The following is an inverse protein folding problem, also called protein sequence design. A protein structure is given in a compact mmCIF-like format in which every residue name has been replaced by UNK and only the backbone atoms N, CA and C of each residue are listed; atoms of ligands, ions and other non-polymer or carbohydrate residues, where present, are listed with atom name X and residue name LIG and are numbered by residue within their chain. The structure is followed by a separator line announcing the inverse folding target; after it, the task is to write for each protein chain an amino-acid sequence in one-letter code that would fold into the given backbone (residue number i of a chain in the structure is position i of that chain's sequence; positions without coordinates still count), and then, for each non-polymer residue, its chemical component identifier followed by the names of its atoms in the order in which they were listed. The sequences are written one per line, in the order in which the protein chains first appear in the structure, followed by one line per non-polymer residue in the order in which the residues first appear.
data_IF_249232914302
#
_entry.id   IF_249232914302
#
_cell.length_a   1.000
_cell.length_b   1.000
_cell.length_c   1.000
_cell.angle_alpha   90.00
_cell.angle_beta   90.00
_cell.angle_gamma   90.00
#
_symmetry.space_group_name_H-M   'P 1'
#
loop_
_entity.id
_entity.type
_entity.pdbx_description
1 polymer ?
#
# COMPACT_ATOMS: atom_id res chain seq x y z
N UNK A 1 -5.76 -12.08 0.47
CA UNK A 1 -5.62 -12.35 -1.04
C UNK A 1 -4.28 -11.71 -1.50
N UNK A 2 -3.57 -12.70 -2.25
CA UNK A 2 -2.32 -11.53 -3.03
C UNK A 2 -2.57 -11.86 -4.34
N UNK A 3 -3.19 -10.44 -4.65
CA UNK A 3 -3.95 -10.03 -5.75
C UNK A 3 -2.38 -9.87 -6.61
N UNK A 4 -1.23 -9.84 -6.34
CA UNK A 4 -0.64 -9.67 -7.97
C UNK A 4 0.06 -11.14 -8.06
N UNK A 5 0.09 -12.03 -7.10
CA UNK A 5 0.07 -13.29 -7.38
C UNK A 5 -0.49 -13.91 -8.33
N UNK A 6 -1.76 -13.55 -8.23
CA UNK A 6 -2.93 -14.00 -8.70
C UNK A 6 -3.11 -13.54 -10.52
N UNK A 7 -2.30 -12.44 -10.87
CA UNK A 7 -2.38 -11.59 -11.46
C UNK A 7 -1.15 -12.50 -12.58
N UNK A 8 0.07 -12.69 -12.07
CA UNK A 8 0.93 -13.15 -12.42
C UNK A 8 0.65 -14.53 -13.04
N UNK A 9 -0.20 -15.25 -11.85
CA UNK A 9 -0.33 -16.50 -12.40
C UNK A 9 -1.13 -17.02 -13.59
N UNK A 10 -1.95 -15.88 -13.45
CA UNK A 10 -2.71 -15.93 -15.21
C UNK A 10 -2.33 -15.64 -16.07
N UNK A 11 -1.40 -14.11 -15.85
CA UNK A 11 0.03 -13.99 -16.54
C UNK A 11 0.12 -15.06 -17.61
N UNK A 12 0.96 -15.84 -16.46
CA UNK A 12 1.80 -17.09 -16.83
C UNK A 12 1.11 -17.86 -17.97
N UNK A 13 -0.41 -18.63 -17.46
CA UNK A 13 -1.42 -19.42 -17.80
C UNK A 13 -1.39 -19.07 -19.11
N UNK A 14 -2.19 -17.46 -19.53
CA UNK A 14 -2.37 -16.85 -20.75
C UNK A 14 -1.19 -16.79 -22.02
N UNK A 15 -0.23 -17.04 -21.30
CA UNK A 15 1.43 -16.83 -22.04
C UNK A 15 1.33 -18.48 -22.70
N UNK A 16 0.98 -19.23 -21.67
CA UNK A 16 1.57 -20.59 -21.87
C UNK A 16 3.04 -20.88 -20.77
N UNK A 17 3.13 -20.28 -19.87
CA UNK A 17 4.50 -20.42 -19.65
C UNK A 17 4.51 -21.24 -18.20
N UNK A 18 5.42 -22.10 -18.31
CA UNK A 18 5.31 -23.12 -16.94
C UNK A 18 6.12 -22.33 -15.84
N UNK A 19 7.45 -21.47 -16.35
CA UNK A 19 8.18 -21.29 -15.15
C UNK A 19 8.00 -19.43 -15.07
N UNK A 20 7.82 -19.14 -13.88
CA UNK A 20 8.19 -17.57 -13.51
C UNK A 20 9.52 -17.36 -14.02
N UNK A 21 10.66 -17.54 -14.29
CA UNK A 21 11.77 -17.25 -15.04
C UNK A 21 11.62 -17.28 -16.18
N UNK A 22 10.65 -18.00 -17.01
CA UNK A 22 10.49 -17.19 -18.48
C UNK A 22 9.51 -16.22 -18.74
N UNK A 23 8.94 -16.25 -17.65
CA UNK A 23 8.20 -14.66 -17.84
C UNK A 23 8.73 -13.44 -17.41
N UNK A 24 9.64 -14.27 -16.51
CA UNK A 24 11.16 -12.67 -16.03
C UNK A 24 11.55 -12.38 -17.39
N UNK A 25 12.43 -13.47 -18.45
CA UNK A 25 12.98 -13.42 -19.44
C UNK A 25 12.63 -12.60 -20.72
N UNK A 26 11.53 -13.04 -20.58
CA UNK A 26 10.53 -12.48 -21.35
C UNK A 26 10.35 -10.97 -21.38
N UNK A 27 10.18 -10.73 -20.00
CA UNK A 27 9.97 -9.37 -19.68
C UNK A 27 11.42 -8.21 -19.82
N UNK A 28 12.47 -8.88 -19.71
CA UNK A 28 14.20 -8.79 -19.61
C UNK A 28 14.49 -8.31 -18.16
N UNK A 29 13.72 -8.66 -17.02
CA UNK A 29 13.89 -8.61 -15.85
C UNK A 29 14.63 -9.64 -14.84
N UNK A 30 15.39 -9.36 -14.12
CA UNK A 30 15.86 -10.58 -13.46
C UNK A 30 14.25 -11.25 -12.42
N UNK A 31 14.68 -12.66 -12.31
CA UNK A 31 13.69 -12.95 -11.31
C UNK A 31 13.68 -12.50 -10.33
N UNK A 32 14.21 -12.58 -9.53
CA UNK A 32 14.27 -11.69 -8.07
C UNK A 32 14.34 -10.37 -8.27
N UNK A 33 13.79 -9.61 -9.18
CA UNK A 33 13.68 -8.38 -9.19
C UNK A 33 12.19 -8.58 -9.43
N UNK A 34 11.62 -9.39 -10.28
CA UNK A 34 10.27 -9.61 -10.85
C UNK A 34 9.34 -9.99 -9.42
N UNK A 35 10.24 -11.21 -8.94
CA UNK A 35 9.48 -11.45 -7.37
C UNK A 35 9.18 -10.30 -6.43
N UNK A 36 10.40 -9.51 -6.52
CA UNK A 36 10.46 -8.58 -4.93
C UNK A 36 9.26 -7.24 -5.20
N UNK A 37 9.06 -7.51 -6.78
CA UNK A 37 8.38 -6.11 -7.70
C UNK A 37 6.52 -6.87 -6.92
N UNK A 38 6.67 -8.21 -7.47
CA UNK A 38 5.32 -8.62 -6.88
C UNK A 38 4.91 -8.58 -5.30
N UNK A 39 5.99 -8.63 -4.76
CA UNK A 39 5.93 -9.08 -3.21
C UNK A 39 5.81 -7.52 -2.79
N UNK A 40 5.90 -6.52 -3.26
CA UNK A 40 5.66 -5.14 -2.87
C UNK A 40 3.98 -4.85 -3.33
N UNK A 41 3.73 -5.17 -4.39
CA UNK A 41 2.51 -5.14 -5.25
C UNK A 41 2.81 -3.86 -6.28
N UNK A 42 4.25 -4.00 -6.68
CA UNK A 42 4.32 -2.86 -7.82
C UNK A 42 4.66 -4.20 -9.27
N UNK A 43 2.78 -4.63 -9.61
CA UNK A 43 3.20 -4.83 -10.64
C UNK A 43 3.59 -5.04 -12.19
N UNK A 44 4.39 -5.20 -12.42
CA UNK A 44 5.13 -4.47 -13.82
C UNK A 44 4.11 -4.35 -15.13
N UNK A 45 2.55 -3.65 -15.08
CA UNK A 45 1.05 -3.59 -16.00
C UNK A 45 1.73 -3.72 -17.41
N UNK A 46 2.15 -2.20 -17.45
CA UNK A 46 2.86 -1.71 -19.20
C UNK A 46 4.12 -2.55 -19.62
N UNK A 47 4.70 -3.34 -18.96
CA UNK A 47 5.70 -4.74 -19.20
C UNK A 47 4.58 -5.87 -19.86
N UNK A 48 3.87 -6.03 -19.24
CA UNK A 48 3.23 -7.50 -19.61
C UNK A 48 1.82 -6.97 -20.41
N UNK A 49 1.85 -5.79 -20.63
CA UNK A 49 0.87 -5.54 -21.52
C UNK A 49 1.27 -5.46 -23.45
N UNK A 50 2.30 -4.91 -22.80
CA UNK A 50 3.43 -5.02 -24.55
C UNK A 50 3.78 -6.15 -25.25
N UNK A 51 4.29 -6.87 -24.23
CA UNK A 51 4.08 -8.50 -24.33
C UNK A 51 3.16 -9.13 -24.78
N UNK A 52 1.70 -9.08 -24.01
CA UNK A 52 0.63 -9.45 -24.62
C UNK A 52 0.16 -8.68 -26.05
N UNK A 53 0.23 -7.79 -26.01
CA UNK A 53 -0.09 -7.20 -27.46
C UNK A 53 0.72 -8.02 -28.71
N UNK A 54 2.15 -7.81 -28.52
CA UNK A 54 2.95 -8.83 -29.25
C UNK A 54 2.70 -10.23 -29.32
N UNK A 55 1.78 -11.19 -28.90
CA UNK A 55 1.67 -12.14 -28.67
C UNK A 55 -0.11 -11.86 -29.64
N UNK A 56 -0.60 -10.88 -29.53
CA UNK A 56 -1.99 -10.57 -29.86
C UNK A 56 -3.06 -11.16 -28.81
N UNK A 57 -2.51 -11.16 -27.22
CA UNK A 57 -3.77 -12.37 -26.21
C UNK A 57 -4.26 -10.70 -25.75
N UNK A 58 -5.72 -10.98 -25.49
CA UNK A 58 -6.34 -10.15 -25.11
C UNK A 58 -5.65 -9.62 -23.56
N UNK A 59 -5.72 -8.04 -23.40
CA UNK A 59 -5.64 -7.50 -22.60
C UNK A 59 -6.24 -6.82 -21.60
N UNK A 60 -8.05 -6.72 -22.12
CA UNK A 60 -8.91 -6.50 -21.36
C UNK A 60 -9.28 -6.78 -19.76
N UNK A 61 -8.50 -8.15 -19.26
CA UNK A 61 -8.78 -8.63 -17.91
C UNK A 61 -7.26 -8.39 -17.44
N UNK A 62 -6.57 -7.61 -17.83
CA UNK A 62 -5.45 -6.79 -16.88
C UNK A 62 -5.29 -5.61 -16.31
N UNK A 63 -6.28 -5.19 -17.56
CA UNK A 63 -6.87 -3.33 -16.83
C UNK A 63 -7.97 -2.92 -16.20
N UNK A 64 -9.01 -4.29 -16.18
CA UNK A 64 -9.48 -4.10 -15.15
C UNK A 64 -8.85 -5.33 -13.62
N UNK A 65 -7.72 -5.69 -13.70
CA UNK A 65 -7.27 -5.99 -12.47
C UNK A 65 -5.90 -4.80 -11.80
N UNK A 66 -5.67 -3.65 -13.03
CA UNK A 66 -4.70 -3.02 -12.71
C UNK A 66 -5.77 -1.99 -12.32
N UNK A 67 -6.76 -1.46 -12.09
CA UNK A 67 -8.06 0.06 -11.64
C UNK A 67 -8.32 -0.43 -10.50
N UNK A 68 -8.41 -2.34 -10.01
CA UNK A 68 -9.02 -2.73 -8.91
C UNK A 68 -7.47 -2.58 -8.02
N UNK A 69 -6.40 -2.85 -8.16
CA UNK A 69 -4.96 -2.61 -7.62
C UNK A 69 -4.83 -1.22 -7.12
N UNK A 70 -5.32 0.00 -8.07
CA UNK A 70 -4.60 1.12 -7.90
C UNK A 70 -5.71 1.72 -6.77
N UNK A 71 -6.98 1.20 -6.87
CA UNK A 71 -8.15 1.16 -5.65
C UNK A 71 -7.77 1.49 -3.91
N UNK A 72 -7.16 -0.14 -3.52
CA UNK A 72 -6.62 -0.46 -2.70
C UNK A 72 -5.25 0.02 -2.18
N UNK A 73 -4.27 0.66 -2.99
CA UNK A 73 -2.91 1.76 -2.06
C UNK A 73 -3.86 3.19 -1.66
N UNK A 74 -4.86 3.78 -2.16
CA UNK A 74 -5.50 4.93 -2.07
C UNK A 74 -6.08 4.40 -0.55
N UNK A 75 -7.02 3.60 -0.31
CA UNK A 75 -7.62 2.83 0.82
C UNK A 75 -6.35 2.84 2.10
N UNK A 76 -5.50 1.99 1.51
CA UNK A 76 -4.59 1.93 2.87
C UNK A 76 -3.59 3.23 2.71
N UNK A 77 -3.47 3.89 2.28
CA UNK A 77 -2.91 5.52 2.96
C UNK A 77 -4.07 6.47 3.61
N UNK A 78 -4.98 6.30 3.57
CA UNK A 78 -6.74 6.75 4.05
C UNK A 78 -6.26 6.62 5.34
N UNK A 79 -5.85 5.01 5.71
CA UNK A 79 -6.35 4.63 6.79
C UNK A 79 -5.22 4.64 8.02
N UNK A 80 -3.99 4.74 7.56
CA UNK A 80 -2.57 5.43 7.88
C UNK A 80 -2.69 6.92 8.66
N UNK A 81 -3.33 7.88 7.57
CA UNK A 81 -3.81 9.11 8.00
C UNK A 81 -4.42 9.23 9.38
N UNK A 82 -5.42 8.93 9.00
CA UNK A 82 -6.70 8.60 10.11
C UNK A 82 -6.31 8.33 11.64
N UNK A 83 -5.33 6.99 11.57
CA UNK A 83 -5.19 6.34 13.16
C UNK A 83 -4.09 7.49 13.60
N UNK A 84 -3.32 7.79 12.99
CA UNK A 84 -2.11 8.68 13.05
C UNK A 84 -2.70 10.04 13.99
N UNK A 85 -4.01 10.55 13.39
CA UNK A 85 -4.77 12.00 13.64
C UNK A 85 -5.27 11.38 14.94
N UNK A 86 -5.81 10.50 15.42
CA UNK A 86 -6.85 9.82 16.61
C UNK A 86 -4.81 9.75 17.37
N UNK A 87 -4.26 9.80 17.36
CA UNK A 87 -3.08 9.66 18.60
C UNK A 87 -2.57 11.09 18.51
N UNK A 88 -2.30 12.02 17.90
CA UNK A 88 -2.15 13.55 17.92
C UNK A 88 -3.55 14.05 18.63
N UNK A 89 -5.00 13.75 18.48
CA UNK A 89 -5.63 14.22 19.41
C UNK A 89 -5.65 14.25 20.44
N UNK A 90 -5.30 12.58 20.86
CA UNK A 90 -5.14 12.17 22.31
C UNK A 90 -4.41 12.68 22.90
N UNK A 91 -2.59 12.88 22.33
CA UNK A 91 -1.69 13.21 23.08
C UNK A 91 -1.67 15.13 23.36
N UNK A 92 -2.47 15.63 22.76
CA UNK A 92 -3.08 16.96 22.75
C UNK A 92 -4.66 17.04 24.36
N UNK A 93 -5.06 16.11 24.34
CA UNK A 93 -6.00 16.18 25.19
C UNK A 93 -5.76 15.86 26.30
N UNK A 94 -4.40 14.88 26.71
CA UNK A 94 -3.66 14.73 28.06
C UNK A 94 -2.83 15.94 28.22
N UNK A 95 -2.40 16.65 27.62
CA UNK A 95 -1.73 17.84 27.32
C UNK A 95 -2.30 18.85 28.05
N UNK A 96 -3.98 19.08 27.37
CA UNK A 96 -4.36 19.78 27.96
C UNK A 96 -5.26 19.96 29.79
N UNK A 97 -5.63 18.42 29.41
CA UNK A 97 -5.54 18.58 31.11
C UNK A 97 -4.29 18.28 32.38
N UNK A 98 -3.59 18.24 31.96
CA UNK A 98 -2.24 18.56 32.80
C UNK A 98 -2.02 19.58 32.69
N UNK A 99 -1.75 20.49 32.02
CA UNK A 99 -1.95 22.05 32.24
C UNK A 99 -3.05 22.57 32.96
N UNK A 100 -4.10 21.99 32.87
CA UNK A 100 -5.19 22.48 33.31
C UNK A 100 -4.88 22.07 35.36
N UNK A 101 -4.48 20.95 35.11
CA UNK A 101 -4.56 20.34 36.60
C UNK A 101 -3.11 21.41 37.29
N UNK A 102 -1.81 21.63 36.84
CA UNK A 102 -1.10 22.49 37.02
C UNK A 102 -1.21 24.04 37.65
N UNK A 103 -2.50 24.19 36.36
CA UNK A 103 -2.71 26.28 36.63
C UNK A 103 -3.78 26.28 38.11
N UNK A 104 -4.50 24.74 37.97
CA UNK A 104 -5.22 24.63 39.24
C UNK A 104 -4.44 24.80 40.90
N UNK A 105 -3.51 23.90 40.43
CA UNK A 105 -2.60 23.96 41.60
C UNK A 105 -1.51 25.24 41.81
N UNK A 106 -1.36 25.60 41.16
CA UNK A 106 -0.06 27.29 41.12
C UNK A 106 -1.03 27.90 41.46
N UNK A 107 -2.41 27.96 41.23
CA UNK A 107 -3.84 29.01 42.29
C UNK A 107 -3.71 28.33 43.51
N UNK A 108 -4.04 27.34 43.80
CA UNK A 108 -4.17 27.16 45.12
C UNK A 108 -2.97 27.52 46.20
N UNK A 109 -1.85 27.29 45.42
CA UNK A 109 -0.59 27.42 46.35
C UNK A 109 -0.38 29.52 46.42
N UNK A 110 -0.97 29.78 45.21
CA UNK A 110 -1.11 31.28 45.49
C UNK A 110 -2.03 31.76 46.50
N UNK A 111 -2.91 31.29 46.99
CA UNK A 111 -4.17 31.54 47.69
C UNK A 111 -3.47 30.97 49.28
N UNK A 112 -2.79 29.61 49.17
CA UNK A 112 -2.32 29.86 50.94
C UNK A 112 -0.85 30.62 51.06
N UNK A 113 -0.57 31.23 49.99
CA UNK A 113 0.78 32.40 50.54
C UNK A 113 0.21 33.55 50.53
N UNK A 114 -0.83 33.96 50.54
CA UNK A 114 -1.18 35.12 50.89
C UNK A 114 -1.89 35.18 52.33
#
# INVERSE_FOLDING_TARGET
MNRPKEIFEITKRRLGLRFDRELADLLGIKKSTLSQKISRGDFPFHQIRQLLNERQIDVCWLEEHEGKMQKTDSLQSINQESERMKDKDQIIQIQQEYIECLKQLVEEQKKNTK
#
